data_IF_023099676032
#
_entry.id   IF_023099676032
#
_cell.length_a   1.000
_cell.length_b   1.000
_cell.length_c   1.000
_cell.angle_alpha   90.00
_cell.angle_beta   90.00
_cell.angle_gamma   90.00
#
_symmetry.space_group_name_H-M   'P 1'
#
loop_
_entity.id
_entity.type
_entity.pdbx_description
1 polymer ?
#
# COMPACT_ATOMS: atom_id res chain seq x y z
N UNK A 1 29.70 11.71 -18.38
CA UNK A 1 29.36 12.63 -17.40
C UNK A 1 28.61 11.97 -15.92
N UNK A 2 29.10 12.42 -15.16
CA UNK A 2 27.98 12.22 -13.54
C UNK A 2 27.15 12.89 -13.61
N UNK A 3 25.25 12.51 -13.84
CA UNK A 3 24.44 13.21 -13.06
C UNK A 3 24.58 14.09 -12.01
N UNK A 4 24.27 14.85 -11.89
CA UNK A 4 24.62 15.76 -10.70
C UNK A 4 22.68 16.10 -10.24
N UNK A 5 22.73 14.56 -9.67
CA UNK A 5 20.49 14.59 -8.86
C UNK A 5 20.63 14.54 -7.81
N UNK A 6 20.37 15.56 -7.62
CA UNK A 6 19.75 16.05 -6.01
C UNK A 6 18.81 14.58 -5.06
N UNK A 7 19.44 14.08 -4.25
CA UNK A 7 19.27 13.40 -2.99
C UNK A 7 18.29 14.17 -2.35
N UNK A 8 17.06 13.28 -2.03
CA UNK A 8 16.48 13.78 -0.74
C UNK A 8 15.83 12.56 0.52
N UNK A 9 16.16 11.97 1.40
CA UNK A 9 15.77 11.48 2.20
C UNK A 9 14.15 11.54 2.73
N UNK A 10 13.14 11.04 2.74
CA UNK A 10 12.22 10.95 3.54
C UNK A 10 12.07 10.11 4.70
N UNK A 11 11.12 10.52 5.38
CA UNK A 11 11.13 9.50 7.01
C UNK A 11 8.95 10.40 7.57
N UNK A 12 9.03 9.33 8.29
CA UNK A 12 7.27 9.51 9.14
C UNK A 12 7.29 11.33 9.34
N UNK A 13 5.98 11.79 9.28
CA UNK A 13 5.91 13.10 9.46
C UNK A 13 6.14 14.19 7.97
N UNK A 14 7.05 13.49 7.22
CA UNK A 14 7.30 14.60 6.05
C UNK A 14 5.74 14.76 5.00
N UNK A 15 5.72 15.31 4.37
CA UNK A 15 4.72 15.31 3.70
C UNK A 15 4.87 15.95 2.04
N UNK A 16 4.30 16.01 0.74
CA UNK A 16 4.25 16.63 -0.18
C UNK A 16 2.89 17.73 -0.42
N UNK A 17 2.71 18.34 -0.92
CA UNK A 17 1.47 18.48 -1.42
C UNK A 17 0.89 19.22 -2.71
N UNK A 18 0.18 19.03 -3.63
CA UNK A 18 0.19 19.96 -4.93
C UNK A 18 -1.47 20.31 -4.93
N UNK A 19 -1.68 21.36 -4.79
CA UNK A 19 -3.47 21.02 -5.07
C UNK A 19 -4.13 20.34 -4.46
N UNK A 20 -4.98 19.63 -4.67
CA UNK A 20 -5.72 18.48 -3.74
C UNK A 20 -4.86 17.05 -3.93
N UNK A 21 -3.90 17.00 -4.20
CA UNK A 21 -2.69 15.97 -3.95
C UNK A 21 -1.92 16.21 -2.56
N UNK A 22 -2.15 15.30 -1.86
CA UNK A 22 -1.08 14.98 -0.61
C UNK A 22 -0.54 13.88 -0.46
N UNK A 23 0.76 13.66 0.15
CA UNK A 23 1.31 12.41 0.23
C UNK A 23 2.17 12.55 1.58
N UNK A 24 1.53 11.69 2.19
CA UNK A 24 2.38 12.13 3.81
C UNK A 24 3.38 10.34 3.79
N UNK A 25 3.86 10.71 4.35
CA UNK A 25 5.04 9.66 5.06
C UNK A 25 4.70 9.02 6.32
N UNK A 26 4.00 7.93 6.26
CA UNK A 26 4.06 7.45 7.53
C UNK A 26 5.26 6.45 8.23
N UNK A 27 5.79 5.92 7.47
CA UNK A 27 7.27 4.96 8.02
C UNK A 27 8.15 5.27 6.85
N UNK A 28 9.80 4.75 7.43
CA UNK A 28 9.99 4.71 8.60
C UNK A 28 9.70 6.08 9.58
N UNK A 29 9.77 6.04 10.85
CA UNK A 29 9.97 6.85 11.82
C UNK A 29 12.25 7.50 11.74
N UNK A 30 11.70 8.53 12.29
CA UNK A 30 13.30 8.77 12.54
C UNK A 30 14.02 7.57 13.47
N UNK A 31 15.31 6.80 13.22
CA UNK A 31 15.91 6.24 14.39
C UNK A 31 15.13 5.42 14.39
N UNK A 32 13.89 4.81 13.80
CA UNK A 32 13.33 3.57 14.14
C UNK A 32 14.67 2.05 13.96
N UNK A 33 14.32 1.26 14.49
CA UNK A 33 14.97 0.19 14.95
C UNK A 33 14.56 -1.29 14.47
N UNK A 34 14.63 -2.12 14.07
CA UNK A 34 14.48 -3.39 13.66
C UNK A 34 15.15 -4.44 12.92
N UNK A 35 14.39 -5.63 13.24
CA UNK A 35 15.39 -6.97 13.01
C UNK A 35 15.80 -7.24 11.50
N UNK A 36 14.40 -6.61 10.27
CA UNK A 36 14.39 -6.77 9.59
C UNK A 36 14.57 -5.79 8.19
N UNK A 37 15.46 -5.60 7.39
CA UNK A 37 15.41 -4.69 6.14
C UNK A 37 13.78 -4.58 5.77
N UNK A 38 12.79 -5.07 6.02
CA UNK A 38 11.56 -5.06 5.12
C UNK A 38 10.32 -4.33 6.10
N UNK A 39 10.75 -4.57 7.37
CA UNK A 39 10.21 -3.55 8.56
C UNK A 39 10.61 -2.08 8.34
N UNK A 40 11.63 -1.77 7.61
CA UNK A 40 12.23 -0.43 6.88
C UNK A 40 11.09 0.34 5.76
N UNK A 41 10.33 -0.45 5.59
CA UNK A 41 9.39 0.12 4.04
C UNK A 41 8.70 1.22 4.23
N UNK A 42 9.32 2.17 3.07
CA UNK A 42 8.16 3.05 3.48
C UNK A 42 7.23 3.38 2.61
N UNK A 43 6.50 3.81 3.95
CA UNK A 43 4.89 3.94 3.94
C UNK A 43 4.27 4.93 3.58
N UNK A 44 3.24 5.17 2.54
CA UNK A 44 2.97 6.25 2.05
C UNK A 44 1.44 6.32 1.80
N UNK A 45 0.80 7.58 2.86
CA UNK A 45 -0.92 8.29 2.32
C UNK A 45 -0.56 9.29 1.45
N UNK A 46 -1.43 8.43 0.11
CA UNK A 46 -1.70 9.78 -0.75
C UNK A 46 -3.28 9.77 -0.92
N UNK A 47 -3.57 11.30 -0.82
CA UNK A 47 -4.69 11.56 -0.62
C UNK A 47 -5.02 12.48 -1.80
N UNK A 48 -6.06 12.31 -2.31
CA UNK A 48 -6.57 12.86 -3.27
C UNK A 48 -8.48 13.65 -3.24
N UNK A 49 -8.63 14.89 -2.95
CA UNK A 49 -9.64 14.80 -2.15
C UNK A 49 -10.53 13.97 -1.51
N UNK A 50 -11.37 13.29 -1.40
CA UNK A 50 -12.28 11.91 -0.58
C UNK A 50 -11.26 10.75 -0.57
N UNK A 51 -10.86 10.85 -2.14
CA UNK A 51 -9.66 9.81 -2.42
C UNK A 51 -8.37 9.05 -1.45
N UNK A 52 -8.36 8.18 -0.31
CA UNK A 52 -6.77 7.74 0.45
C UNK A 52 -6.70 6.58 0.20
N UNK A 53 -5.44 6.64 -0.53
CA UNK A 53 -4.65 4.93 -0.67
C UNK A 53 -3.27 5.20 0.22
N UNK A 54 -3.29 3.90 0.34
CA UNK A 54 -2.53 3.45 1.40
C UNK A 54 -1.38 2.74 0.57
N UNK A 55 -0.41 3.32 0.32
CA UNK A 55 0.86 2.45 -0.02
C UNK A 55 1.93 1.85 0.78
N UNK A 56 2.55 0.41 1.11
CA UNK A 56 2.84 -0.13 1.98
C UNK A 56 4.49 -0.86 1.78
N UNK A 57 4.48 -0.49 0.66
CA UNK A 57 6.05 -1.40 0.12
C UNK A 57 5.99 -2.93 0.41
N UNK A 58 6.79 -3.32 1.56
CA UNK A 58 7.46 -4.40 1.88
C UNK A 58 7.07 -4.70 2.59
N UNK A 59 6.45 -3.73 3.86
CA UNK A 59 6.21 -3.64 5.43
C UNK A 59 5.66 -5.14 5.65
N UNK A 60 6.90 -5.23 6.49
CA UNK A 60 6.29 -6.41 7.81
C UNK A 60 6.75 -6.09 9.16
N UNK A 61 6.49 -6.88 10.12
CA UNK A 61 7.07 -7.13 11.11
C UNK A 61 6.90 -5.62 12.30
N UNK A 62 7.99 -5.27 12.42
CA UNK A 62 8.14 -4.10 13.50
C UNK A 62 7.06 -2.62 12.90
N UNK A 63 7.91 -2.84 11.53
CA UNK A 63 7.27 -1.72 10.84
C UNK A 63 5.93 -1.36 10.32
N UNK A 64 4.56 -2.79 10.00
CA UNK A 64 3.50 -2.86 10.32
C UNK A 64 2.65 -2.52 11.73
N UNK A 65 3.37 -2.94 12.32
CA UNK A 65 2.79 -3.05 13.43
C UNK A 65 2.75 -1.20 14.29
N UNK A 66 4.62 -0.61 13.80
CA UNK A 66 4.19 0.72 14.21
C UNK A 66 3.29 1.55 13.42
N UNK A 67 3.08 0.99 11.89
CA UNK A 67 2.07 1.82 10.54
C UNK A 67 0.43 1.47 11.16
N UNK A 68 0.39 0.67 11.89
CA UNK A 68 -1.03 -0.35 12.61
C UNK A 68 -1.55 0.77 13.76
N UNK A 69 -0.15 1.19 14.77
CA UNK A 69 -0.65 2.25 15.64
C UNK A 69 -0.88 3.27 15.52
N UNK A 70 -0.25 4.16 14.56
CA UNK A 70 -0.20 5.18 14.18
C UNK A 70 -2.28 5.48 13.35
N UNK A 71 -2.15 4.56 12.50
CA UNK A 71 -3.44 4.16 12.00
C UNK A 71 -4.77 4.30 12.93
N UNK A 72 -4.52 3.49 14.15
CA UNK A 72 -5.29 3.20 15.09
C UNK A 72 -5.92 4.71 15.95
N UNK A 73 -4.69 5.53 16.20
CA UNK A 73 -4.86 6.85 16.66
C UNK A 73 -5.47 7.65 15.75
N UNK A 74 -5.38 7.64 14.44
CA UNK A 74 -5.96 9.06 13.33
C UNK A 74 -7.08 8.66 13.44
N UNK A 75 -7.97 6.72 13.27
CA UNK A 75 -8.47 6.95 13.13
C UNK A 75 -9.13 6.39 11.47
N UNK A 76 -7.66 6.54 10.33
CA UNK A 76 -8.22 6.76 9.45
C UNK A 76 -8.32 5.25 8.60
N UNK A 77 -9.04 5.66 7.39
CA UNK A 77 -9.37 4.61 7.06
C UNK A 77 -8.85 4.95 5.15
N UNK A 78 -8.73 3.50 4.64
CA UNK A 78 -8.27 3.58 2.97
C UNK A 78 -9.67 3.59 1.86
N UNK A 79 -9.56 4.01 0.90
CA UNK A 79 -10.43 3.05 -0.20
C UNK A 79 -9.48 2.17 -1.13
N UNK A 80 -8.01 2.53 -0.79
CA UNK A 80 -7.10 1.95 -1.83
C UNK A 80 -6.01 1.22 -0.96
N UNK A 81 -5.78 0.32 -1.14
CA UNK A 81 -4.72 -0.75 -0.18
C UNK A 81 -3.39 -1.20 -1.38
N UNK A 82 -2.31 -0.38 -1.49
CA UNK A 82 -1.36 -1.54 -2.11
C UNK A 82 -0.90 -2.66 -1.15
N UNK A 83 -1.59 -3.60 -1.96
CA UNK A 83 -0.61 -5.00 -0.80
C UNK A 83 0.91 -4.82 -0.48
N UNK A 84 1.32 -4.83 0.72
CA UNK A 84 2.56 -4.96 0.95
C UNK A 84 3.35 -6.41 0.76
N UNK A 85 4.57 -6.32 0.34
CA UNK A 85 5.77 -7.20 0.16
C UNK A 85 4.91 -8.15 -1.30
N UNK A 86 4.06 -7.74 -1.91
CA UNK A 86 3.49 -8.55 -3.28
C UNK A 86 2.76 -9.29 -2.97
N UNK A 87 1.81 -9.78 -1.33
CA UNK A 87 1.30 -10.61 -1.12
C UNK A 87 1.78 -11.77 -0.36
N UNK A 88 3.01 -11.20 -0.04
CA UNK A 88 3.16 -12.19 1.65
C UNK A 88 2.18 -12.42 2.45
N UNK A 89 2.36 -13.68 3.09
CA UNK A 89 2.15 -14.24 4.02
C UNK A 89 1.75 -13.69 5.32
N UNK A 90 3.15 -13.18 5.39
CA UNK A 90 3.83 -12.41 6.57
C UNK A 90 3.84 -10.72 7.22
N UNK A 91 2.69 -10.35 5.82
CA UNK A 91 2.61 -8.92 5.70
C UNK A 91 1.16 -8.67 5.75
N UNK A 92 0.89 -7.63 5.52
CA UNK A 92 -0.51 -7.04 6.07
C UNK A 92 -1.58 -8.19 6.52
N UNK A 93 -1.13 -7.92 7.90
CA UNK A 93 -2.06 -8.76 8.98
C UNK A 93 -3.59 -8.89 8.93
N UNK A 94 -4.35 -9.69 9.86
CA UNK A 94 -5.93 -9.45 9.81
C UNK A 94 -6.00 -8.07 10.41
N UNK A 95 -5.32 -7.58 11.90
CA UNK A 95 -5.41 -6.10 12.30
C UNK A 95 -5.31 -5.06 11.86
N UNK A 96 -3.71 -4.74 10.51
CA UNK A 96 -4.14 -4.31 9.98
C UNK A 96 -5.16 -3.80 8.64
N UNK A 97 -5.70 -4.91 8.65
CA UNK A 97 -7.10 -4.86 7.42
C UNK A 97 -8.01 -4.71 8.28
N UNK A 98 -8.36 -4.70 9.22
CA UNK A 98 -9.52 -4.45 9.99
C UNK A 98 -9.21 -2.81 10.61
N UNK A 99 -8.47 -2.25 10.51
CA UNK A 99 -8.31 -0.99 10.51
C UNK A 99 -7.87 -0.03 9.49
N UNK A 100 -7.33 -0.66 8.44
CA UNK A 100 -7.23 -0.20 7.11
C UNK A 100 -9.04 -0.34 6.30
N UNK A 101 -9.24 -1.35 6.42
CA UNK A 101 -10.66 -1.28 5.75
C UNK A 101 -10.73 -1.18 4.21
N UNK A 102 -10.11 -1.21 3.49
CA UNK A 102 -9.77 -1.40 2.24
C UNK A 102 -11.22 -1.30 1.13
N UNK A 103 -11.62 -0.65 0.14
CA UNK A 103 -12.80 -0.82 -1.24
C UNK A 103 -12.06 -2.17 -1.75
N UNK A 104 -10.83 -1.30 -2.08
CA UNK A 104 -9.52 -2.11 -3.17
C UNK A 104 -7.95 -2.43 -2.68
N UNK A 105 -7.99 -3.52 -2.89
CA UNK A 105 -6.90 -4.17 -2.41
C UNK A 105 -6.08 -4.78 -4.21
N UNK A 106 -4.52 -3.93 -4.23
CA UNK A 106 -4.30 -4.12 -5.10
C UNK A 106 -2.78 -5.01 -5.08
N UNK A 107 -2.75 -6.00 -5.66
CA UNK A 107 -1.32 -7.12 -5.62
C UNK A 107 -0.51 -7.02 -6.41
N UNK A 108 0.71 -6.23 -6.48
CA UNK A 108 1.59 -6.69 -7.86
C UNK A 108 2.85 -7.55 -7.45
N UNK A 109 2.58 -8.24 -8.17
CA UNK A 109 3.34 -9.66 -8.47
C UNK A 109 3.77 -9.68 -9.84
N UNK A 110 5.11 -10.87 -10.02
CA UNK A 110 5.22 -11.07 -10.98
C UNK A 110 4.08 -12.92 -11.08
N UNK A 111 3.88 -13.30 -12.78
CA UNK A 111 3.46 -14.73 -12.35
C UNK A 111 4.44 -15.39 -12.93
N UNK A 112 4.16 -16.65 -11.79
CA UNK A 112 4.91 -18.02 -11.97
C UNK A 112 6.66 -17.13 -10.90
N UNK A 113 5.96 -15.94 -10.19
CA UNK A 113 7.20 -15.73 -8.76
C UNK A 113 7.88 -16.94 -8.24
N UNK A 114 8.96 -17.04 -7.61
CA UNK A 114 9.54 -18.35 -6.85
C UNK A 114 9.07 -18.12 -5.57
N UNK A 115 8.20 -16.91 -4.80
CA UNK A 115 8.15 -17.13 -3.64
C UNK A 115 6.78 -17.15 -3.52
N UNK A 116 5.71 -17.73 -4.55
CA UNK A 116 4.71 -18.06 -4.73
C UNK A 116 3.75 -16.92 -3.92
N UNK A 117 3.77 -15.78 -4.14
CA UNK A 117 3.02 -14.87 -4.14
C UNK A 117 2.10 -14.67 -5.82
N UNK A 118 0.82 -14.48 -5.02
CA UNK A 118 0.40 -13.86 -3.58
C UNK A 118 0.12 -15.07 -2.29
N UNK A 119 0.38 -15.76 -1.42
CA UNK A 119 -0.19 -16.61 -0.32
C UNK A 119 -1.46 -16.42 -0.24
N UNK A 120 -1.67 -18.00 -0.24
CA UNK A 120 -3.38 -18.16 0.37
C UNK A 120 -3.96 -17.48 1.55
N UNK A 121 -2.57 -17.48 2.38
CA UNK A 121 -3.08 -17.14 3.85
C UNK A 121 -3.38 -15.44 3.43
N UNK A 122 -2.68 -14.72 2.68
CA UNK A 122 -3.35 -13.11 2.79
C UNK A 122 -4.73 -13.05 2.06
N UNK A 123 -4.84 -13.61 0.18
CA UNK A 123 -5.82 -13.90 0.04
C UNK A 123 -6.65 -14.35 0.72
N UNK A 124 -6.98 -14.95 2.11
CA UNK A 124 -8.09 -15.23 2.71
C UNK A 124 -8.59 -14.27 3.69
N UNK A 125 -7.52 -13.10 4.15
CA UNK A 125 -7.81 -12.45 4.99
C UNK A 125 -8.29 -11.01 4.09
N UNK A 126 -7.88 -10.78 2.76
CA UNK A 126 -8.68 -9.45 2.07
C UNK A 126 -9.90 -10.24 1.78
N UNK A 127 -10.06 -11.68 1.75
CA UNK A 127 -11.82 -11.76 1.22
C UNK A 127 -12.91 -11.99 2.46
N UNK A 128 -12.00 -11.84 3.60
CA UNK A 128 -12.55 -11.94 4.98
C UNK A 128 -13.28 -10.47 4.97
N UNK A 129 -12.65 -9.65 4.32
CA UNK A 129 -12.83 -7.96 4.58
C UNK A 129 -13.89 -7.71 3.68
N UNK A 130 -13.88 -8.32 2.43
CA UNK A 130 -14.99 -8.35 1.07
C UNK A 130 -14.02 -7.15 0.76
N UNK A 131 -12.52 -6.98 0.61
CA UNK A 131 -11.76 -6.63 -0.52
C UNK A 131 -12.04 -6.81 -2.04
N UNK A 132 -12.22 -5.56 -2.83
CA UNK A 132 -12.09 -5.91 -4.30
C UNK A 132 -10.13 -6.25 -4.80
N UNK A 133 -10.17 -7.68 -5.00
CA UNK A 133 -8.89 -7.70 -5.00
C UNK A 133 -8.42 -7.30 -6.51
N UNK A 134 -7.16 -7.00 -6.85
CA UNK A 134 -6.99 -6.73 -8.15
C UNK A 134 -5.11 -7.36 -8.34
N UNK A 135 -4.88 -8.25 -9.06
CA UNK A 135 -3.61 -8.67 -9.26
C UNK A 135 -2.89 -8.66 -10.51
N UNK A 136 -1.49 -8.16 -10.32
CA UNK A 136 -1.05 -7.73 -11.91
C UNK A 136 -0.91 -9.28 -12.47
N UNK A 137 -0.65 -10.19 -11.91
CA UNK A 137 -0.62 -11.79 -12.66
C UNK A 137 -2.17 -11.96 -13.25
N UNK A 138 -3.09 -11.28 -12.71
CA UNK A 138 -4.28 -11.59 -13.75
C UNK A 138 -4.79 -10.63 -14.85
N UNK A 139 -4.70 -9.54 -14.06
CA UNK A 139 -5.31 -8.54 -15.06
C UNK A 139 -3.83 -7.62 -15.40
N UNK A 140 -3.12 -7.55 -15.46
CA UNK A 140 -2.07 -6.88 -16.36
C UNK A 140 -1.91 -5.42 -15.52
N UNK A 141 -1.50 -4.28 -15.85
CA UNK A 141 -1.02 -3.39 -15.30
C UNK A 141 -2.62 -2.59 -14.72
N UNK A 142 -2.43 -2.06 -13.66
CA UNK A 142 -3.55 -2.31 -12.68
C UNK A 142 -3.82 -0.25 -12.99
N UNK A 143 -4.65 0.28 -13.01
CA UNK A 143 -4.78 1.72 -13.00
C UNK A 143 -6.08 2.58 -12.10
N UNK A 144 -5.74 3.31 -11.07
CA UNK A 144 -6.46 4.22 -10.27
C UNK A 144 -7.27 5.32 -10.55
N UNK A 145 -8.09 5.44 -11.13
CA UNK A 145 -8.91 6.87 -11.49
C UNK A 145 -9.48 7.37 -10.76
N UNK A 146 -8.95 8.34 -9.41
CA UNK A 146 -9.49 9.20 -8.48
C UNK A 146 -10.06 10.85 -8.94
N UNK A 147 -11.44 10.85 -9.09
CA UNK A 147 -12.05 11.77 -8.98
C UNK A 147 -12.05 12.89 -7.97
N UNK A 148 -12.85 14.04 -7.90
CA UNK A 148 -13.68 14.72 -6.26
C UNK A 148 -13.98 14.08 -5.62
N UNK A 149 -14.82 13.14 -6.26
CA UNK A 149 -15.91 12.36 -5.37
C UNK A 149 -15.81 10.70 -5.41
N UNK A 150 -15.07 10.44 -6.66
CA UNK A 150 -15.14 9.30 -6.87
C UNK A 150 -14.00 8.32 -7.41
N UNK A 151 -14.04 7.16 -6.93
CA UNK A 151 -12.74 5.98 -7.33
C UNK A 151 -13.05 5.01 -8.10
N UNK A 152 -12.32 4.98 -8.64
CA UNK A 152 -12.54 3.36 -9.80
C UNK A 152 -11.22 2.97 -9.93
N UNK A 153 -10.82 1.41 -9.88
CA UNK A 153 -10.04 0.81 -9.86
C UNK A 153 -9.94 0.09 -11.10
N UNK A 154 -9.29 -0.64 -12.12
CA UNK A 154 -9.32 -1.15 -13.92
C UNK A 154 -7.95 -2.05 -14.25
N UNK A 155 -8.21 -2.89 -13.98
CA UNK A 155 -7.64 -3.80 -14.95
C UNK A 155 -7.14 -3.59 -16.27
N UNK A 156 -6.04 -3.89 -16.88
CA UNK A 156 -5.86 -3.16 -18.16
C UNK A 156 -6.65 -4.36 -19.21
N UNK A 157 -6.71 -5.39 -18.62
CA UNK A 157 -7.92 -6.45 -19.36
C UNK A 157 -9.08 -6.66 -19.33
N UNK A 158 -9.50 -5.64 -18.44
CA UNK A 158 -10.65 -5.32 -18.05
C UNK A 158 -11.17 -4.31 -19.03
N UNK A 159 -10.28 -3.40 -19.38
CA UNK A 159 -10.55 -1.75 -20.78
C UNK A 159 -11.25 -2.82 -21.83
N UNK A 160 -11.29 -4.06 -22.48
CA UNK A 160 -10.74 -5.05 -23.48
C UNK A 160 -12.03 -5.81 -23.47
N UNK A 161 -13.21 -5.70 -22.90
CA UNK A 161 -13.78 -6.64 -21.88
C UNK A 161 -15.39 -5.58 -22.87
#
# INVERSE_FOLDING_TARGET
KQADIPIQTICAGDHLQKGALSVACLHPKPFFDASSANAYSTTLEVTYYSTKMLLCGDLEGDGEQYVLEQLKRSGTRFNILKVAHHGSKNSTSAEFLAQVQPQYAIISCGKNNRYGHPHRELLSRLNSISAHILSTTEQGAVTVYAGRDSVSVLGYFDKNK
#
